data_IF_117513501127
#
_entry.id   IF_117513501127
#
_cell.length_a   1.000
_cell.length_b   1.000
_cell.length_c   1.000
_cell.angle_alpha   90.00
_cell.angle_beta   90.00
_cell.angle_gamma   90.00
#
_symmetry.space_group_name_H-M   'P 1'
#
loop_
_entity.id
_entity.type
_entity.pdbx_description
1 polymer ?
#
# COMPACT_ATOMS: atom_id res chain seq x y z
N UNK A 1 11.07 -4.18 17.99
CA UNK A 1 11.13 -4.05 16.39
C UNK A 1 11.00 -5.39 16.23
N UNK A 2 11.91 -6.29 16.54
CA UNK A 2 12.26 -7.36 16.22
C UNK A 2 10.58 -8.45 16.48
N UNK A 3 10.46 -8.18 17.53
CA UNK A 3 9.16 -9.06 17.92
C UNK A 3 7.70 -8.61 17.44
N UNK A 4 8.18 -7.67 16.70
CA UNK A 4 6.82 -6.76 16.25
C UNK A 4 6.59 -7.39 15.11
N UNK A 5 7.60 -7.03 13.94
CA UNK A 5 8.07 -7.71 12.95
C UNK A 5 7.49 -9.30 12.74
N UNK A 6 8.57 -9.85 13.91
CA UNK A 6 8.28 -11.65 13.95
C UNK A 6 6.78 -12.29 14.49
N UNK A 7 5.80 -11.26 15.05
CA UNK A 7 4.68 -11.51 14.75
C UNK A 7 3.67 -12.33 14.05
N UNK A 8 4.47 -11.80 12.49
CA UNK A 8 3.56 -12.60 11.57
C UNK A 8 4.08 -14.01 11.38
N UNK A 9 5.28 -14.40 11.92
CA UNK A 9 5.50 -15.83 11.80
C UNK A 9 7.09 -15.74 13.26
N UNK A 10 6.17 -16.12 14.19
CA UNK A 10 6.77 -16.29 15.22
C UNK A 10 8.35 -17.38 15.64
N UNK A 11 8.26 -18.32 14.67
CA UNK A 11 9.59 -19.35 13.88
C UNK A 11 10.29 -18.79 13.56
N UNK A 12 10.53 -17.43 12.90
CA UNK A 12 11.28 -17.12 11.97
C UNK A 12 13.12 -16.94 12.88
N UNK A 13 13.87 -16.78 11.98
CA UNK A 13 15.20 -16.49 12.52
C UNK A 13 14.96 -14.88 12.60
N UNK A 14 16.34 -14.28 13.11
CA UNK A 14 16.60 -13.26 13.32
C UNK A 14 17.36 -12.45 11.83
N UNK A 15 17.99 -13.45 11.54
CA UNK A 15 18.21 -13.01 9.35
C UNK A 15 16.95 -13.15 8.53
N UNK A 16 16.16 -14.04 9.00
CA UNK A 16 14.74 -13.87 7.80
C UNK A 16 14.08 -12.44 8.05
N UNK A 17 13.69 -12.10 9.56
CA UNK A 17 13.28 -10.61 10.19
C UNK A 17 14.16 -9.98 9.49
N UNK A 18 15.15 -9.68 9.40
CA UNK A 18 16.34 -8.32 8.96
C UNK A 18 16.07 -8.44 7.63
N UNK A 19 16.20 -9.98 6.78
CA UNK A 19 15.78 -9.71 4.98
C UNK A 19 14.12 -9.22 5.28
N UNK A 20 13.35 -9.39 5.50
CA UNK A 20 12.11 -8.76 5.04
C UNK A 20 12.02 -7.31 5.89
N UNK A 21 12.68 -6.99 6.87
CA UNK A 21 12.92 -5.48 6.92
C UNK A 21 13.47 -4.87 5.84
N UNK A 22 14.76 -5.15 5.37
CA UNK A 22 14.77 -4.74 3.72
C UNK A 22 14.49 -4.65 2.91
N UNK A 23 13.69 -5.91 3.02
CA UNK A 23 12.86 -5.66 1.59
C UNK A 23 11.66 -4.98 1.35
N UNK A 24 11.54 -4.08 2.87
CA UNK A 24 10.31 -3.50 2.90
C UNK A 24 10.91 -2.12 3.24
N UNK A 25 11.97 -1.65 2.75
CA UNK A 25 12.80 -0.95 3.17
C UNK A 25 12.88 -0.45 4.47
N UNK A 26 13.25 -0.62 5.47
CA UNK A 26 13.09 -0.23 6.89
C UNK A 26 14.18 -0.14 7.33
N UNK A 27 15.48 -0.05 6.66
CA UNK A 27 16.88 -0.07 7.08
C UNK A 27 16.99 1.32 7.64
N UNK A 28 16.82 1.97 7.13
CA UNK A 28 16.76 3.87 7.25
C UNK A 28 16.27 3.83 9.04
N UNK A 29 15.15 3.16 9.06
CA UNK A 29 14.04 2.78 10.32
C UNK A 29 15.42 2.56 11.60
N UNK A 30 16.00 1.34 11.30
CA UNK A 30 16.55 0.22 12.25
C UNK A 30 17.83 1.10 12.59
N UNK A 31 18.84 1.76 11.68
CA UNK A 31 19.81 2.42 12.13
C UNK A 31 19.49 3.59 12.76
N UNK A 32 18.48 4.13 12.76
CA UNK A 32 17.89 5.29 13.65
C UNK A 32 17.81 5.08 14.92
N UNK A 33 17.61 3.91 15.45
CA UNK A 33 17.17 3.59 16.46
C UNK A 33 18.66 2.78 17.29
N UNK A 34 17.82 3.50 18.49
CA UNK A 34 19.24 3.43 19.91
C UNK A 34 20.12 1.89 19.61
N UNK A 35 18.66 1.11 20.02
CA UNK A 35 19.45 -0.83 19.69
C UNK A 35 19.01 -1.00 18.48
N UNK A 36 18.84 -0.37 17.48
CA UNK A 36 18.60 -1.08 16.15
C UNK A 36 17.29 -1.97 15.98
N UNK A 37 17.56 -2.99 15.56
CA UNK A 37 15.89 -4.21 15.43
C UNK A 37 15.64 -4.48 17.01
N UNK A 38 16.45 -4.51 17.67
CA UNK A 38 15.57 -4.85 19.09
C UNK A 38 15.05 -3.58 20.03
N UNK A 39 15.01 -2.62 19.53
CA UNK A 39 14.59 -1.55 20.20
C UNK A 39 13.17 -1.78 20.67
N UNK A 40 12.44 -1.17 21.36
CA UNK A 40 11.15 -1.33 21.49
C UNK A 40 10.48 -0.22 21.22
N UNK A 41 9.44 -0.61 20.32
CA UNK A 41 8.76 0.82 19.59
C UNK A 41 7.20 0.21 19.88
N UNK A 42 6.77 1.48 20.02
CA UNK A 42 5.17 1.48 20.19
C UNK A 42 4.59 2.34 21.45
N UNK A 43 3.83 1.36 22.16
CA UNK A 43 3.22 2.34 23.72
C UNK A 43 4.41 1.58 24.67
N UNK A 44 4.95 2.94 25.47
CA UNK A 44 6.72 2.53 26.17
C UNK A 44 7.31 2.51 25.44
N UNK A 45 7.70 2.49 23.85
CA UNK A 45 8.82 2.43 23.41
C UNK A 45 9.34 4.31 22.90
N UNK A 46 10.33 3.60 21.42
CA UNK A 46 9.83 4.78 20.50
C UNK A 46 9.43 4.88 19.39
N UNK A 47 8.56 5.85 19.77
CA UNK A 47 7.31 6.53 18.41
C UNK A 47 8.12 6.19 17.18
N UNK A 48 6.88 5.65 16.40
CA UNK A 48 7.24 5.99 14.62
C UNK A 48 6.62 6.60 13.85
N UNK A 49 6.56 7.35 12.84
CA UNK A 49 5.83 7.90 12.06
C UNK A 49 4.93 6.93 11.05
N UNK A 50 3.83 7.29 10.80
CA UNK A 50 2.45 6.81 10.31
C UNK A 50 3.26 5.96 8.83
N UNK A 51 3.90 6.39 8.02
CA UNK A 51 4.80 6.08 6.97
C UNK A 51 5.76 4.82 7.48
N UNK A 52 6.84 4.99 8.48
CA UNK A 52 7.61 3.85 9.22
C UNK A 52 6.50 2.75 9.95
N UNK A 53 5.24 3.22 10.60
CA UNK A 53 4.50 1.94 10.99
C UNK A 53 4.18 1.45 9.60
N UNK A 54 3.75 2.00 8.54
CA UNK A 54 3.51 1.17 6.94
C UNK A 54 4.46 0.18 6.60
N UNK A 55 5.87 0.92 6.72
CA UNK A 55 6.61 0.17 6.12
C UNK A 55 7.37 -1.57 7.01
N UNK A 56 6.89 -1.23 8.37
CA UNK A 56 6.94 -2.42 9.32
C UNK A 56 5.82 -3.78 9.35
N UNK A 57 4.27 -2.71 8.87
CA UNK A 57 3.53 -3.43 8.36
C UNK A 57 4.01 -4.07 7.08
N UNK A 58 4.17 -4.03 6.28
CA UNK A 58 4.82 -4.40 5.12
C UNK A 58 5.78 -5.61 5.21
N UNK A 59 6.84 -5.10 5.86
CA UNK A 59 7.78 -6.32 6.51
C UNK A 59 7.43 -7.50 7.16
N UNK A 60 6.36 -7.65 8.12
CA UNK A 60 5.38 -8.48 8.74
C UNK A 60 4.77 -9.19 7.45
N UNK A 61 4.56 -8.29 6.58
CA UNK A 61 3.38 -8.85 5.49
C UNK A 61 4.76 -10.11 4.27
N UNK A 62 5.37 -9.56 4.12
CA UNK A 62 6.65 -10.21 3.45
C UNK A 62 7.13 -11.54 4.11
N UNK A 63 7.81 -11.17 5.48
CA UNK A 63 8.21 -12.04 6.50
C UNK A 63 6.94 -13.53 6.14
N UNK A 64 5.86 -13.17 6.65
CA UNK A 64 4.54 -13.76 6.19
C UNK A 64 4.47 -15.13 4.53
N UNK A 65 4.88 -14.18 3.80
CA UNK A 65 4.70 -14.38 2.86
C UNK A 65 4.01 -15.57 1.91
N UNK A 66 2.72 -14.90 2.26
CA UNK A 66 1.54 -15.68 2.11
C UNK A 66 1.30 -15.43 0.11
N UNK A 67 0.38 -16.53 -0.05
CA UNK A 67 0.08 -16.63 -1.85
C UNK A 67 -1.02 -15.51 -2.49
N UNK A 68 -1.56 -14.94 -1.62
CA UNK A 68 -2.58 -14.23 -1.45
C UNK A 68 -2.58 -13.13 -0.92
N UNK A 69 -2.21 -12.02 -1.19
CA UNK A 69 -2.84 -10.64 -0.44
C UNK A 69 -3.85 -9.54 -0.08
N UNK A 70 -4.51 -9.85 0.97
CA UNK A 70 -5.82 -8.56 1.02
C UNK A 70 -5.37 -6.91 1.08
N UNK A 71 -5.76 -5.79 0.74
CA UNK A 71 -5.57 -5.11 0.76
C UNK A 71 -6.81 -4.23 0.94
N UNK A 72 -6.84 -3.69 2.16
CA UNK A 72 -7.94 -2.55 2.25
C UNK A 72 -7.29 -1.32 2.42
N UNK A 73 -7.15 -0.26 1.45
CA UNK A 73 -7.13 1.60 1.65
C UNK A 73 -5.52 1.27 2.08
N UNK A 74 -4.52 0.28 1.49
CA UNK A 74 -3.05 0.56 1.79
C UNK A 74 -2.37 1.62 1.10
N UNK A 75 -2.74 2.89 0.64
CA UNK A 75 -2.48 4.06 0.07
C UNK A 75 -2.48 5.66 0.37
N UNK A 76 -3.03 5.16 1.79
CA UNK A 76 -3.00 6.76 2.49
C UNK A 76 -1.75 7.00 3.08
N UNK A 77 -1.04 7.56 2.15
CA UNK A 77 0.54 8.08 2.52
C UNK A 77 0.75 9.29 3.14
N UNK A 78 1.69 9.27 4.05
CA UNK A 78 1.65 10.45 4.84
C UNK A 78 2.41 11.59 4.77
N UNK A 79 3.69 11.44 3.45
CA UNK A 79 4.25 12.34 2.81
C UNK A 79 5.15 11.59 1.75
N UNK A 80 5.58 12.65 0.95
CA UNK A 80 6.23 12.40 -0.36
C UNK A 80 7.69 11.41 0.08
N UNK A 81 8.40 11.80 0.67
CA UNK A 81 9.67 10.39 1.15
C UNK A 81 9.52 9.01 1.58
N UNK A 82 8.40 9.12 2.48
CA UNK A 82 8.12 7.77 2.55
C UNK A 82 7.38 6.92 1.63
N UNK A 83 6.01 7.75 0.88
CA UNK A 83 5.58 7.37 -0.25
C UNK A 83 6.51 6.45 -1.41
N UNK A 84 7.40 6.75 -1.78
CA UNK A 84 8.92 6.11 -2.84
C UNK A 84 8.96 4.69 -1.98
N UNK A 85 9.21 5.11 -0.44
CA UNK A 85 9.80 3.92 0.30
C UNK A 85 8.84 2.48 0.24
N UNK A 86 7.32 3.11 0.50
CA UNK A 86 6.41 2.64 0.56
C UNK A 86 6.03 1.75 -0.78
N UNK A 87 6.13 2.27 -1.81
CA UNK A 87 5.93 2.00 -2.83
C UNK A 87 6.85 0.78 -3.42
N UNK A 88 8.18 1.02 -3.24
CA UNK A 88 9.09 0.29 -3.80
C UNK A 88 9.01 -1.80 -2.69
N UNK A 89 8.75 -0.96 -1.46
CA UNK A 89 8.09 -2.13 -0.47
C UNK A 89 6.80 -3.07 -0.61
N UNK A 90 6.06 -2.38 -1.45
CA UNK A 90 4.78 -3.02 -1.97
C UNK A 90 5.32 -3.50 -3.47
N UNK A 91 5.53 -3.15 -3.92
CA UNK A 91 6.47 -4.14 -5.62
C UNK A 91 6.93 -5.12 -4.83
N UNK A 92 7.50 -5.45 -4.20
CA UNK A 92 8.66 -6.43 -3.71
C UNK A 92 6.98 -7.41 -2.54
N UNK A 93 6.31 -6.66 -2.05
CA UNK A 93 5.81 -7.70 -1.43
C UNK A 93 4.55 -8.20 -2.36
N UNK A 94 3.97 -7.83 -3.54
CA UNK A 94 3.30 -8.29 -4.63
C UNK A 94 4.12 -9.00 -5.84
N UNK A 95 5.12 -9.14 -5.55
CA UNK A 95 5.71 -9.64 -6.48
C UNK A 95 5.69 -11.51 -6.67
N UNK A 96 4.77 -12.08 -7.94
CA UNK A 96 4.25 -13.21 -8.00
C UNK A 96 3.58 -14.22 -7.19
N UNK A 97 2.49 -13.15 -6.59
CA UNK A 97 1.57 -13.05 -5.89
C UNK A 97 -0.10 -12.96 -6.51
N UNK A 98 -0.45 -13.44 -5.73
CA UNK A 98 -2.13 -12.40 -6.00
C UNK A 98 -2.70 -11.76 -5.27
N UNK A 99 -2.96 -10.78 -5.95
CA UNK A 99 -3.21 -9.32 -4.93
C UNK A 99 -4.76 -9.01 -4.75
N UNK A 100 -5.64 -9.04 -4.12
CA UNK A 100 -7.31 -8.64 -3.70
C UNK A 100 -6.65 -7.22 -3.07
N UNK A 101 -7.22 -5.90 -3.90
CA UNK A 101 -7.38 -5.19 -3.28
C UNK A 101 -8.49 -4.32 -3.67
N UNK A 102 -8.89 -3.77 -2.07
CA UNK A 102 -10.14 -2.85 -2.09
C UNK A 102 -9.83 -1.04 -2.20
N UNK A 103 -10.41 -0.59 -3.67
CA UNK A 103 -9.45 0.60 -3.89
C UNK A 103 -10.72 1.89 -3.28
N UNK A 104 -9.87 2.85 -2.88
CA UNK A 104 -10.61 3.99 -2.32
C UNK A 104 -10.41 5.38 -3.39
N UNK A 105 -9.47 4.99 -4.62
CA UNK A 105 -8.86 5.85 -5.55
C UNK A 105 -8.74 4.74 -6.69
N UNK A 106 -9.21 5.56 -7.55
CA UNK A 106 -9.82 4.63 -9.26
C UNK A 106 -8.09 4.75 -10.10
N UNK A 107 -7.43 5.16 -9.55
CA UNK A 107 -6.14 5.39 -10.06
C UNK A 107 -5.49 4.20 -9.87
N UNK A 108 -5.09 3.56 -8.81
CA UNK A 108 -4.37 2.50 -8.15
C UNK A 108 -4.80 1.18 -8.92
N UNK A 109 -5.74 0.98 -9.55
CA UNK A 109 -6.63 -0.34 -10.12
C UNK A 109 -6.68 -0.13 -11.58
N UNK A 110 -5.96 0.97 -12.23
CA UNK A 110 -6.03 0.65 -13.77
C UNK A 110 -4.83 -0.21 -14.68
N UNK A 111 -4.37 -0.56 -13.77
CA UNK A 111 -3.52 -1.77 -13.86
C UNK A 111 -3.71 -3.00 -13.52
N UNK A 112 -4.69 -3.01 -13.22
CA UNK A 112 -5.26 -4.41 -12.52
C UNK A 112 -5.62 -5.27 -13.77
N UNK A 113 -5.42 -6.56 -13.67
CA UNK A 113 -5.40 -7.26 -14.11
C UNK A 113 -7.18 -7.81 -14.30
N UNK A 114 -7.53 -7.99 -13.00
CA UNK A 114 -9.17 -7.84 -13.31
C UNK A 114 -9.78 -7.14 -12.19
N UNK A 115 -10.61 -5.76 -12.55
CA UNK A 115 -11.25 -4.91 -12.12
C UNK A 115 -12.72 -5.12 -11.38
N UNK A 116 -13.33 -5.79 -10.28
CA UNK A 116 -14.55 -6.13 -10.02
C UNK A 116 -15.54 -4.70 -9.41
N UNK A 117 -16.47 -4.50 -10.00
CA UNK A 117 -17.39 -3.33 -9.72
C UNK A 117 -18.83 -4.17 -8.96
N UNK A 118 -18.88 -3.91 -7.44
CA UNK A 118 -19.81 -4.20 -6.87
C UNK A 118 -21.03 -3.24 -6.56
N UNK A 119 -22.50 -4.02 -6.91
CA UNK A 119 -23.69 -3.11 -6.67
C UNK A 119 -24.41 -3.64 -5.88
N UNK A 120 -25.28 -2.67 -5.08
CA UNK A 120 -25.73 -3.63 -3.58
C UNK A 120 -25.55 -5.10 -3.38
N UNK A 121 -24.45 -5.38 -3.11
CA UNK A 121 -23.83 -6.67 -2.85
C UNK A 121 -23.34 -7.70 -3.90
N UNK A 122 -23.58 -7.20 -5.20
CA UNK A 122 -23.39 -7.75 -6.48
C UNK A 122 -22.72 -8.12 -7.62
N UNK A 123 -21.88 -8.34 -8.04
CA UNK A 123 -20.73 -8.42 -9.31
C UNK A 123 -21.21 -7.94 -10.34
N UNK A 124 -21.83 -6.16 -10.26
CA UNK A 124 -22.71 -5.27 -11.36
C UNK A 124 -21.63 -6.03 -12.98
N UNK A 125 -20.24 -5.52 -12.92
CA UNK A 125 -19.45 -5.28 -13.48
C UNK A 125 -17.93 -5.98 -13.63
N UNK A 126 -17.41 -6.32 -14.82
CA UNK A 126 -15.97 -7.05 -14.36
C UNK A 126 -15.17 -6.94 -15.60
N UNK A 127 -13.79 -6.78 -15.85
CA UNK A 127 -13.05 -6.39 -16.65
C UNK A 127 -11.65 -5.60 -16.49
N UNK A 128 -10.85 -5.61 -17.15
CA UNK A 128 -10.16 -4.77 -17.14
C UNK A 128 -10.72 -3.11 -17.10
N UNK A 129 -9.33 -2.20 -16.82
CA UNK A 129 -9.83 -0.94 -17.17
C UNK A 129 -10.46 -0.55 -18.61
N UNK A 130 -9.55 -0.83 -19.39
CA UNK A 130 -10.17 -0.48 -20.67
C UNK A 130 -11.65 -1.03 -20.75
N UNK A 131 -11.73 -2.26 -20.95
CA UNK A 131 -13.24 -3.15 -21.28
C UNK A 131 -13.99 -2.32 -20.53
N UNK A 132 -14.17 -1.80 -19.49
CA UNK A 132 -14.61 -1.11 -18.83
C UNK A 132 -15.40 0.12 -18.81
N UNK A 133 -14.00 0.78 -19.06
CA UNK A 133 -14.47 2.47 -19.40
C UNK A 133 -15.27 2.41 -21.61
N UNK A 134 -14.53 1.17 -21.59
CA UNK A 134 -15.45 1.24 -23.03
C UNK A 134 -17.19 0.52 -23.19
N UNK A 135 -17.27 -0.20 -22.22
CA UNK A 135 -18.80 -0.50 -21.51
C UNK A 135 -19.92 0.83 -21.36
N UNK A 136 -19.03 1.85 -20.76
CA UNK A 136 -19.62 2.93 -20.64
C UNK A 136 -20.78 2.76 -19.55
N UNK A 137 -20.27 1.95 -18.87
CA UNK A 137 -21.25 1.63 -17.50
C UNK A 137 -20.87 2.23 -15.90
N UNK A 138 -21.32 1.77 -15.09
CA UNK A 138 -20.84 2.38 -13.65
C UNK A 138 -19.63 2.70 -13.53
N UNK A 139 -18.52 1.90 -13.93
CA UNK A 139 -16.70 1.76 -13.86
C UNK A 139 -16.77 3.30 -14.62
N UNK A 140 -17.11 3.31 -16.21
CA UNK A 140 -16.84 4.49 -16.85
C UNK A 140 -17.23 5.76 -16.66
N UNK A 141 -18.31 5.59 -15.60
CA UNK A 141 -19.17 7.00 -14.66
C UNK A 141 -18.21 7.25 -13.83
N UNK A 142 -18.04 6.48 -12.63
CA UNK A 142 -16.96 6.68 -11.52
C UNK A 142 -15.63 7.28 -12.10
N UNK A 143 -15.06 6.77 -13.03
CA UNK A 143 -13.56 7.24 -13.71
C UNK A 143 -13.85 8.39 -14.76
N UNK A 144 -15.04 8.99 -15.10
CA UNK A 144 -15.05 10.44 -15.57
C UNK A 144 -15.10 11.21 -14.85
N UNK A 145 -16.04 10.98 -13.13
CA UNK A 145 -16.57 11.97 -12.19
C UNK A 145 -15.06 11.89 -11.41
N UNK A 146 -13.82 10.68 -11.50
CA UNK A 146 -12.66 10.69 -10.92
C UNK A 146 -11.83 11.82 -11.65
N UNK A 147 -11.52 11.62 -13.18
CA UNK A 147 -11.27 12.35 -13.95
C UNK A 147 -11.43 13.78 -13.99
N UNK A 148 -12.52 14.71 -13.78
CA UNK A 148 -12.93 15.79 -13.47
C UNK A 148 -12.95 16.52 -12.32
N UNK A 149 -13.02 15.39 -11.11
CA UNK A 149 -12.21 15.87 -10.01
C UNK A 149 -10.77 16.08 -9.84
N UNK A 150 -10.07 15.64 -10.64
CA UNK A 150 -8.41 15.77 -10.81
C UNK A 150 -7.94 17.33 -11.31
N UNK A 151 -8.74 17.44 -12.91
CA UNK A 151 -8.99 18.43 -13.62
C UNK A 151 -9.14 19.52 -12.97
N UNK A 152 -10.11 19.99 -11.89
CA UNK A 152 -10.81 21.07 -11.30
C UNK A 152 -9.68 21.43 -9.90
N UNK A 153 -8.99 20.46 -9.40
CA UNK A 153 -7.86 20.51 -8.12
C UNK A 153 -6.70 21.41 -9.15
N UNK A 154 -6.24 20.32 -10.25
CA UNK A 154 -5.02 21.11 -10.69
C UNK A 154 -5.45 22.90 -11.71
N UNK A 155 -6.72 23.21 -11.79
CA UNK A 155 -6.85 24.34 -12.37
C UNK A 155 -6.91 25.78 -11.39
N UNK A 156 -7.13 25.25 -10.23
CA UNK A 156 -7.26 25.76 -8.97
C UNK A 156 -5.71 26.22 -8.00
N UNK A 157 -4.58 25.38 -8.90
CA UNK A 157 -3.06 25.55 -8.23
C UNK A 157 -2.79 26.65 -9.19
N UNK A 158 -3.13 26.60 -10.47
CA UNK A 158 -2.36 27.63 -11.05
C UNK A 158 -3.39 28.70 -11.06
N UNK A 159 -4.44 29.44 -10.30
CA UNK A 159 -5.19 30.70 -10.76
C UNK A 159 -4.36 30.99 -8.75
N UNK A 160 -3.77 30.56 -7.72
CA UNK A 160 -3.33 31.16 -6.81
C UNK A 160 -1.31 31.28 -7.14
N UNK A 161 -1.46 31.17 -8.20
CA UNK A 161 -0.03 31.80 -8.21
C UNK A 161 0.51 32.85 -9.05
N UNK A 162 -0.63 33.80 -10.04
CA UNK A 162 -0.92 34.59 -10.42
C UNK A 162 -1.27 36.00 -9.23
#
# INVERSE_FOLDING_TARGET
MLNNIKAARPDATREEVLRAADEAQCKDIIDRLPDGLDTLVGTGGTYLSGGENQRIALARAILKDAPIIVLDEATAFADAENEHQIQLAFERLTQNKTVMMIAHRLSTIQDADLILVFKEGQIAERGTHEELVALNGIYSSMWKDYQTSIAWKVGKEDEQHD
#
